data_IF_979652432016
#
_entry.id   IF_979652432016
#
_cell.length_a   1.000
_cell.length_b   1.000
_cell.length_c   1.000
_cell.angle_alpha   90.00
_cell.angle_beta   90.00
_cell.angle_gamma   90.00
#
_symmetry.space_group_name_H-M   'P 1'
#
loop_
_entity.id
_entity.type
_entity.pdbx_description
1 polymer ?
#
# COMPACT_ATOMS: atom_id res chain seq x y z
N UNK A 1 27.36 5.40 62.09
CA UNK A 1 26.38 4.07 62.36
C UNK A 1 25.08 4.82 60.73
N UNK A 2 24.37 5.73 60.96
CA UNK A 2 23.38 6.57 60.34
C UNK A 2 23.68 6.24 58.80
N UNK A 3 25.04 6.71 58.64
CA UNK A 3 25.41 6.93 57.10
C UNK A 3 25.49 5.99 56.56
N UNK A 4 25.88 4.54 57.08
CA UNK A 4 26.38 3.01 56.71
C UNK A 4 24.96 2.72 56.50
N UNK A 5 24.01 2.83 57.20
CA UNK A 5 22.46 2.37 56.54
C UNK A 5 21.67 3.33 55.52
N UNK A 6 22.12 4.69 55.50
CA UNK A 6 21.68 5.43 54.13
C UNK A 6 22.21 4.84 53.03
N UNK A 7 24.09 4.57 53.27
CA UNK A 7 24.69 3.85 51.91
C UNK A 7 23.97 2.69 51.51
N UNK A 8 23.64 1.71 52.91
CA UNK A 8 22.82 0.83 52.03
C UNK A 8 21.66 0.37 52.04
N UNK A 9 21.25 1.59 52.08
CA UNK A 9 19.28 1.49 51.43
C UNK A 9 19.80 1.97 49.47
N UNK A 10 20.51 2.47 49.48
CA UNK A 10 20.74 3.61 48.13
C UNK A 10 21.58 2.17 47.62
N UNK A 11 22.12 1.67 47.62
CA UNK A 11 22.59 0.33 47.36
C UNK A 11 21.82 -0.67 46.86
N UNK A 12 20.70 -0.92 47.82
CA UNK A 12 19.50 -1.78 47.64
C UNK A 12 18.59 -1.38 46.92
N UNK A 13 18.35 0.00 46.81
CA UNK A 13 17.32 0.70 46.09
C UNK A 13 18.21 0.74 44.41
N UNK A 14 19.10 0.80 44.27
CA UNK A 14 20.13 0.49 42.82
C UNK A 14 20.08 -0.73 42.30
N UNK A 15 20.32 -1.49 43.52
CA UNK A 15 19.98 -2.97 43.12
C UNK A 15 19.15 -3.49 42.76
N UNK A 16 18.10 -2.92 43.09
CA UNK A 16 16.58 -3.35 42.65
C UNK A 16 16.50 -2.46 41.90
N UNK A 17 16.34 -1.15 41.51
CA UNK A 17 16.12 -0.96 39.92
C UNK A 17 17.03 -1.72 39.08
N UNK A 18 18.51 -1.49 39.49
CA UNK A 18 19.04 -2.53 38.22
C UNK A 18 19.01 -3.79 38.21
N UNK A 19 17.87 -4.67 38.96
CA UNK A 19 17.35 -5.92 38.71
C UNK A 19 15.91 -5.87 37.53
N UNK A 20 14.97 -4.44 37.71
CA UNK A 20 13.62 -4.47 37.44
C UNK A 20 14.54 -3.47 35.79
N UNK A 21 15.40 -3.17 36.09
CA UNK A 21 15.74 -2.45 34.45
C UNK A 21 16.65 -3.53 33.66
N UNK A 22 17.24 -4.19 34.32
CA UNK A 22 18.58 -4.84 33.77
C UNK A 22 17.76 -6.19 33.71
N UNK A 23 16.84 -6.64 33.57
CA UNK A 23 16.23 -7.53 32.67
C UNK A 23 16.30 -7.82 31.33
N UNK A 24 17.35 -7.46 30.68
CA UNK A 24 17.63 -8.17 29.80
C UNK A 24 17.76 -8.15 28.56
N UNK A 25 16.48 -7.61 27.99
CA UNK A 25 16.44 -7.11 26.68
C UNK A 25 17.05 -6.13 26.53
N UNK A 26 17.88 -6.23 25.26
CA UNK A 26 19.20 -5.53 24.84
C UNK A 26 18.81 -3.65 25.21
N UNK A 27 19.05 -2.95 24.61
CA UNK A 27 18.68 -1.74 23.52
C UNK A 27 18.65 -2.70 21.99
N UNK A 28 17.59 -3.52 22.65
CA UNK A 28 17.03 -4.02 21.11
C UNK A 28 16.54 -2.42 20.44
N UNK A 29 17.49 -2.50 19.73
CA UNK A 29 17.38 -1.74 18.46
C UNK A 29 15.94 -1.73 18.85
N UNK A 30 15.49 -0.27 19.07
CA UNK A 30 14.42 0.44 19.33
C UNK A 30 13.25 -0.37 18.46
N UNK A 31 12.60 -1.82 18.06
CA UNK A 31 12.41 -2.34 16.80
C UNK A 31 12.13 -1.17 16.04
N UNK A 32 13.15 -1.06 14.90
CA UNK A 32 12.49 0.80 14.12
C UNK A 32 11.32 0.35 13.85
N UNK A 33 11.01 1.48 14.69
CA UNK A 33 9.43 1.47 14.78
C UNK A 33 8.45 1.13 13.36
N UNK A 34 8.33 0.02 12.84
CA UNK A 34 8.28 -0.90 11.94
C UNK A 34 7.14 -1.05 11.82
N UNK A 35 6.56 0.33 10.17
CA UNK A 35 4.89 -0.16 9.72
C UNK A 35 4.57 -1.34 10.25
N UNK A 36 3.58 -1.66 11.74
CA UNK A 36 3.08 -2.70 11.83
C UNK A 36 2.15 -3.45 10.51
N UNK A 37 1.56 -2.70 9.58
CA UNK A 37 1.00 -2.43 8.54
C UNK A 37 2.04 -2.24 7.58
N UNK A 38 2.26 -2.76 7.03
CA UNK A 38 3.71 -2.45 5.19
C UNK A 38 2.19 -2.38 4.35
N UNK A 39 2.65 -1.22 3.27
CA UNK A 39 1.54 -1.25 2.39
C UNK A 39 1.84 -2.48 1.13
N UNK A 40 0.55 -2.42 0.59
CA UNK A 40 0.79 -3.61 -0.15
C UNK A 40 2.08 -3.39 -1.30
N UNK A 41 2.88 -4.50 -1.78
CA UNK A 41 4.13 -4.30 -2.25
C UNK A 41 4.27 -5.39 -3.55
N UNK A 42 3.02 -5.52 -3.94
CA UNK A 42 2.19 -6.68 -4.42
C UNK A 42 1.33 -6.33 -5.69
N UNK A 43 0.78 -5.22 -5.45
CA UNK A 43 -0.39 -4.37 -6.28
C UNK A 43 0.18 -2.80 -6.24
N UNK A 44 -0.98 -2.04 -7.26
CA UNK A 44 -0.81 -0.66 -6.79
C UNK A 44 -1.20 -0.13 -5.43
N UNK A 45 -1.29 1.11 -5.00
CA UNK A 45 -1.82 1.27 -3.93
C UNK A 45 -3.31 2.16 -4.13
N UNK A 46 -4.25 1.85 -3.83
CA UNK A 46 -5.51 2.30 -3.50
C UNK A 46 -5.31 3.35 -2.61
N UNK A 47 -6.49 4.56 -2.75
CA UNK A 47 -6.82 5.23 -1.27
C UNK A 47 -7.01 4.64 0.00
N UNK A 48 -7.78 3.54 0.39
CA UNK A 48 -8.34 2.84 1.11
C UNK A 48 -7.08 2.51 2.20
N UNK A 49 -5.70 1.81 1.03
CA UNK A 49 -4.48 1.65 1.50
C UNK A 49 -3.67 2.81 2.42
N UNK A 50 -4.11 3.99 1.75
CA UNK A 50 -3.44 5.12 2.55
C UNK A 50 -4.23 5.44 3.34
N UNK A 51 -5.41 5.34 3.68
CA UNK A 51 -6.15 5.50 4.70
C UNK A 51 -6.16 4.20 5.86
N UNK A 52 -5.32 3.19 5.81
CA UNK A 52 -5.54 2.41 6.97
C UNK A 52 -3.62 2.40 7.65
N UNK A 53 -2.72 2.85 6.77
CA UNK A 53 -1.54 3.17 7.01
C UNK A 53 -1.26 3.94 8.73
N UNK A 54 -0.13 2.96 9.42
CA UNK A 54 -0.46 3.62 10.71
C UNK A 54 1.32 3.88 10.68
N UNK A 55 1.33 5.28 10.66
CA UNK A 55 2.82 5.44 11.19
C UNK A 55 3.23 5.79 12.20
N UNK A 56 4.54 5.19 12.90
CA UNK A 56 4.77 4.95 14.33
C UNK A 56 5.46 6.17 14.38
N UNK A 57 5.04 6.58 16.02
CA UNK A 57 5.19 7.81 16.87
C UNK A 57 7.10 8.23 16.47
N UNK A 58 8.37 8.68 16.94
CA UNK A 58 8.93 9.32 17.30
C UNK A 58 9.55 10.37 18.12
N UNK A 59 10.18 10.24 18.90
CA UNK A 59 10.98 10.95 19.78
C UNK A 59 11.36 12.23 18.44
N UNK A 60 12.17 12.20 17.52
CA UNK A 60 12.16 13.37 16.66
C UNK A 60 11.26 12.93 15.72
N UNK A 61 10.43 13.07 15.16
CA UNK A 61 9.46 13.34 13.58
C UNK A 61 9.24 14.31 13.32
N UNK A 62 8.41 14.34 11.75
CA UNK A 62 7.39 15.14 11.19
C UNK A 62 6.29 15.52 11.99
N UNK A 63 5.49 16.42 12.49
CA UNK A 63 4.31 16.64 12.95
C UNK A 63 2.77 15.65 12.10
N UNK A 64 2.47 15.05 13.30
CA UNK A 64 1.39 14.25 12.60
C UNK A 64 0.37 14.50 12.03
N UNK A 65 0.12 16.29 12.26
CA UNK A 65 -0.74 16.84 11.91
C UNK A 65 -0.25 17.24 10.00
N UNK A 66 0.70 17.55 9.76
CA UNK A 66 1.55 18.37 8.51
C UNK A 66 1.67 16.60 7.85
N UNK A 67 1.78 15.75 8.41
CA UNK A 67 1.71 14.40 7.66
C UNK A 67 0.55 13.87 7.44
N UNK A 68 -0.66 13.97 8.06
CA UNK A 68 -1.90 13.39 8.08
C UNK A 68 -2.33 14.37 6.80
N UNK A 69 -2.09 15.61 6.59
CA UNK A 69 -2.77 16.32 5.58
C UNK A 69 -2.11 16.13 4.06
N UNK A 70 -0.89 15.73 4.22
CA UNK A 70 0.08 15.43 2.94
C UNK A 70 -1.02 13.73 2.62
N UNK A 71 -0.95 13.28 3.30
CA UNK A 71 -1.08 11.87 3.06
C UNK A 71 -3.42 11.84 2.70
N UNK A 72 -3.75 12.74 3.26
CA UNK A 72 -5.10 13.33 2.62
C UNK A 72 -5.41 13.76 1.06
N UNK A 73 -3.92 14.48 1.24
CA UNK A 73 -3.94 14.82 -0.68
C UNK A 73 -3.65 14.18 -1.31
N UNK A 74 -2.34 13.41 -1.09
CA UNK A 74 -2.28 12.42 -2.02
C UNK A 74 -3.02 10.98 -2.12
N UNK A 75 -4.16 10.80 -0.74
CA UNK A 75 -4.94 9.99 -0.95
C UNK A 75 -6.42 9.99 -2.40
N UNK A 76 -6.59 11.49 -2.63
CA UNK A 76 -7.50 12.20 -3.33
C UNK A 76 -6.40 12.18 -4.57
N UNK A 77 -5.36 12.43 -5.09
CA UNK A 77 -4.85 12.75 -6.41
C UNK A 77 -4.84 11.12 -6.77
N UNK A 78 -4.25 10.13 -5.73
CA UNK A 78 -4.34 8.83 -6.30
C UNK A 78 -5.68 8.51 -6.35
N UNK A 79 -6.69 8.66 -6.01
CA UNK A 79 -7.87 8.11 -6.57
C UNK A 79 -8.37 8.82 -7.95
N UNK A 80 -8.43 10.09 -7.67
CA UNK A 80 -8.77 10.51 -9.34
C UNK A 80 -7.90 10.44 -10.00
N UNK A 81 -6.53 9.94 -10.12
CA UNK A 81 -5.75 9.17 -11.45
C UNK A 81 -6.14 7.65 -11.35
N UNK A 82 -6.54 7.01 -11.16
CA UNK A 82 -7.12 5.42 -10.86
C UNK A 82 -8.24 5.32 -11.57
N UNK A 83 -9.61 7.11 -11.02
CA UNK A 83 -10.80 6.79 -11.88
C UNK A 83 -10.52 7.63 -13.62
N UNK A 84 -9.07 8.52 -13.92
CA UNK A 84 -9.03 8.56 -14.97
C UNK A 84 -8.56 7.34 -15.75
N UNK A 85 -7.34 6.65 -14.73
CA UNK A 85 -7.22 5.07 -15.93
C UNK A 85 -8.17 4.01 -16.17
N UNK A 86 -9.30 4.03 -15.17
CA UNK A 86 -10.36 3.36 -15.43
C UNK A 86 -10.78 3.83 -16.77
N UNK A 87 -11.23 4.93 -16.67
CA UNK A 87 -11.90 5.42 -17.94
C UNK A 87 -10.82 5.61 -19.52
N UNK A 88 -9.79 5.48 -19.50
CA UNK A 88 -8.97 5.32 -20.19
C UNK A 88 -9.06 3.81 -20.65
N UNK A 89 -8.85 2.82 -19.94
CA UNK A 89 -8.69 1.42 -20.37
C UNK A 89 -10.14 0.90 -20.95
N UNK A 90 -11.21 1.63 -20.17
CA UNK A 90 -12.80 1.01 -20.73
C UNK A 90 -12.69 1.85 -22.17
N UNK A 91 -12.24 2.98 -22.74
CA UNK A 91 -11.76 3.72 -23.80
C UNK A 91 -11.65 2.44 -24.93
N UNK A 92 -10.12 2.20 -24.47
CA UNK A 92 -9.16 1.19 -25.16
C UNK A 92 -10.22 -0.03 -25.42
N UNK A 93 -10.91 -0.55 -24.28
CA UNK A 93 -11.50 -1.88 -24.56
C UNK A 93 -12.69 -1.54 -25.29
N UNK A 94 -13.47 -0.51 -25.66
CA UNK A 94 -14.37 -0.17 -26.71
C UNK A 94 -14.00 -0.44 -27.93
N UNK A 95 -12.93 0.91 -28.04
CA UNK A 95 -12.18 0.40 -29.16
C UNK A 95 -11.96 -0.55 -29.61
N UNK A 96 -11.17 -1.50 -29.16
CA UNK A 96 -10.90 -3.22 -29.61
C UNK A 96 -12.10 -3.83 -29.75
N UNK A 97 -13.39 -3.64 -29.15
CA UNK A 97 -14.88 -4.03 -29.43
C UNK A 97 -15.10 -3.95 -30.66
N UNK A 98 -15.09 -2.56 -31.13
CA UNK A 98 -15.59 -2.19 -32.43
C UNK A 98 -14.65 -2.66 -33.21
N UNK A 99 -13.36 -2.51 -33.18
CA UNK A 99 -12.20 -2.91 -34.31
C UNK A 99 -12.42 -4.47 -34.99
N UNK A 100 -12.66 -5.42 -33.73
CA UNK A 100 -13.30 -6.89 -33.85
C UNK A 100 -14.77 -6.86 -34.25
N UNK A 101 -15.50 -6.07 -34.04
CA UNK A 101 -16.95 -6.31 -35.02
C UNK A 101 -16.91 -6.11 -36.47
N UNK A 102 -15.96 -4.81 -36.98
CA UNK A 102 -15.51 -4.46 -37.97
C UNK A 102 -14.70 -5.53 -39.12
N UNK A 103 -13.85 -6.42 -38.07
CA UNK A 103 -13.10 -7.12 -38.92
C UNK A 103 -13.93 -8.54 -39.37
N UNK A 104 -14.56 -9.00 -38.79
CA UNK A 104 -15.85 -9.92 -38.55
C UNK A 104 -16.83 -9.55 -39.86
N UNK A 105 -17.27 -8.49 -40.25
CA UNK A 105 -18.58 -8.29 -40.90
C UNK A 105 -17.72 -8.39 -42.52
N UNK A 106 -16.69 -8.20 -42.42
CA UNK A 106 -15.77 -7.88 -43.43
C UNK A 106 -15.33 -8.76 -44.20
N UNK A 107 -15.39 -10.10 -43.38
CA UNK A 107 -15.40 -11.41 -43.91
C UNK A 107 -16.06 -12.48 -44.58
N UNK A 108 -17.02 -12.01 -44.44
CA UNK A 108 -18.51 -13.01 -45.36
C UNK A 108 -18.15 -13.01 -47.03
N UNK A 109 -17.64 -14.37 -47.85
CA UNK A 109 -17.40 -14.32 -48.87
C UNK A 109 -18.58 -14.30 -49.62
N UNK A 110 -18.76 -14.02 -51.09
CA UNK A 110 -19.95 -13.95 -51.87
C UNK A 110 -20.17 -15.57 -52.01
N UNK A 111 -20.87 -16.21 -51.87
CA UNK A 111 -21.22 -17.60 -52.10
C UNK A 111 -20.84 -17.80 -53.64
N UNK A 112 -20.15 -18.82 -53.59
CA UNK A 112 -19.99 -19.56 -54.76
C UNK A 112 -21.25 -19.80 -55.53
N UNK A 113 -21.62 -19.06 -56.69
CA UNK A 113 -22.53 -19.89 -57.67
C UNK A 113 -22.05 -20.70 -58.46
N UNK A 114 -22.09 -22.12 -57.76
CA UNK A 114 -22.32 -23.25 -57.98
C UNK A 114 -23.60 -23.63 -58.73
N UNK A 115 -23.66 -23.11 -60.27
CA UNK A 115 -25.40 -23.79 -60.43
C UNK A 115 -24.83 -23.81 -62.02
N UNK A 116 -23.95 -25.22 -62.46
CA UNK A 116 -23.87 -25.74 -63.33
C UNK A 116 -25.31 -25.51 -64.22
N UNK A 117 -25.47 -25.72 -65.67
CA UNK A 117 -26.39 -26.00 -66.33
C UNK A 117 -25.60 -26.17 -68.09
N UNK A 118 -25.22 -27.04 -68.01
CA UNK A 118 -25.98 -28.39 -69.02
C UNK A 118 -26.52 -27.96 -69.86
N UNK A 119 -25.59 -28.39 -71.11
CA UNK A 119 -26.47 -28.26 -72.93
C UNK A 119 -26.04 -27.32 -73.61
N UNK A 120 -24.93 -27.24 -74.63
CA UNK A 120 -25.36 -27.60 -75.81
C UNK A 120 -24.20 -28.04 -76.62
#
# INVERSE_FOLDING_TARGET
>A
MFWFMLIALVAVVAAVAMAVLGDGGSLRDAGTDRLDDRLPADRPLIRSDIDAVRLPTAVRGYRMLDVDEVLDRLGAELAERDARIAELESSLAGVYAHGSTMSLTKQEPPAADERGDAGE
#
